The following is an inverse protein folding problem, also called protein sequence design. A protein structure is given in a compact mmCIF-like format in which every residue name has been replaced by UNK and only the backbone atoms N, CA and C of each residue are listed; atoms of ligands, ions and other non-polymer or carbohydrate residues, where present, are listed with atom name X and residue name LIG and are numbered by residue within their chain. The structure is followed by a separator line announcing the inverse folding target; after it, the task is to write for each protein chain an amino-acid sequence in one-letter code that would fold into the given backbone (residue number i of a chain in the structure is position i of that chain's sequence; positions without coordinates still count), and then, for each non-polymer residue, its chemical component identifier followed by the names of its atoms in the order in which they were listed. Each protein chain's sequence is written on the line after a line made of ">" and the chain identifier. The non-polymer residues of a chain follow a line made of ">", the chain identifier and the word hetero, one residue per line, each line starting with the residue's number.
data_IF_545473303839
#
_entry.id   IF_545473303839
#
_cell.length_a   1.000
_cell.length_b   1.000
_cell.length_c   1.000
_cell.angle_alpha   90.00
_cell.angle_beta   90.00
_cell.angle_gamma   90.00
#
_symmetry.space_group_name_H-M   'P 1'
#
loop_
_entity.id
_entity.type
_entity.pdbx_description
1 polymer ?
#
# COMPACT_ATOMS: atom_id res chain seq x y z
N UNK A 1 58.72 -2.39 -2.13
CA UNK A 1 57.53 -2.24 -0.86
C UNK A 1 56.61 -1.97 -1.82
N UNK A 2 55.73 -3.01 -2.10
CA UNK A 2 54.65 -3.13 -2.69
C UNK A 2 53.27 -2.70 -1.67
N UNK A 3 53.00 -1.66 -2.94
CA UNK A 3 51.66 -0.75 -1.76
C UNK A 3 50.13 -1.88 -1.99
N UNK A 4 49.82 -1.98 -1.21
CA UNK A 4 48.52 -3.06 -1.15
C UNK A 4 47.57 -1.87 -1.64
N UNK A 5 47.06 -2.49 -2.72
CA UNK A 5 45.27 -1.90 -3.11
C UNK A 5 44.50 -2.40 -1.89
N UNK A 6 43.66 -1.26 -1.30
CA UNK A 6 42.71 -1.28 -0.87
C UNK A 6 41.68 -2.14 -1.34
N UNK A 7 40.88 -2.72 -1.07
CA UNK A 7 39.69 -3.32 -2.17
C UNK A 7 38.88 -2.75 -1.56
N UNK A 8 38.08 -1.40 -2.00
CA UNK A 8 36.81 -0.97 -1.60
C UNK A 8 35.84 -2.12 -1.75
N UNK A 9 35.23 -2.38 -0.30
CA UNK A 9 34.04 -2.94 0.00
C UNK A 9 33.00 -2.09 -0.69
N UNK A 10 32.42 -2.80 -2.06
CA UNK A 10 31.20 -1.81 -2.41
C UNK A 10 30.33 -1.43 -1.39
N UNK A 11 29.75 -0.15 -1.42
CA UNK A 11 29.05 0.01 -0.12
C UNK A 11 27.38 -0.59 -0.68
N UNK A 12 26.96 -0.90 0.97
CA UNK A 12 25.23 -1.17 0.64
C UNK A 12 24.47 -0.19 -0.02
N UNK A 13 23.88 -1.01 -0.76
CA UNK A 13 23.03 0.04 -1.56
C UNK A 13 22.14 0.18 0.07
N UNK A 14 21.67 1.55 0.19
CA UNK A 14 20.30 1.98 0.64
C UNK A 14 19.07 1.51 0.65
N UNK A 15 17.78 0.91 0.88
CA UNK A 15 16.79 0.50 0.74
C UNK A 15 16.17 1.93 -0.02
N UNK A 16 16.17 3.27 0.21
CA UNK A 16 15.95 3.90 -0.45
C UNK A 16 16.31 4.25 -2.10
N UNK A 17 17.31 3.81 -2.23
CA UNK A 17 18.55 3.58 -3.57
C UNK A 17 17.45 2.53 -4.43
N UNK A 18 17.16 1.45 -3.56
CA UNK A 18 17.20 0.07 -4.24
C UNK A 18 15.42 0.59 -4.84
N UNK A 19 14.48 0.89 -3.63
CA UNK A 19 12.69 1.30 -3.76
C UNK A 19 12.87 2.51 -5.20
N UNK A 20 13.61 3.47 -5.41
CA UNK A 20 13.90 4.24 -6.77
C UNK A 20 13.98 3.52 -7.67
N UNK A 21 15.04 2.67 -7.93
CA UNK A 21 15.74 1.53 -8.75
C UNK A 21 14.06 0.58 -9.41
N UNK A 22 13.36 0.45 -8.18
CA UNK A 22 12.46 -0.26 -8.29
C UNK A 22 11.14 0.30 -9.55
N UNK A 23 10.86 1.43 -8.37
CA UNK A 23 9.67 2.68 -9.22
C UNK A 23 10.51 3.33 -10.98
N UNK A 24 11.78 3.25 -11.17
CA UNK A 24 12.28 3.82 -12.53
C UNK A 24 11.80 2.78 -12.98
N UNK A 25 12.10 1.45 -12.73
CA UNK A 25 11.97 0.26 -13.76
C UNK A 25 10.60 0.18 -13.85
N UNK A 26 9.10 0.12 -13.06
CA UNK A 26 7.82 -0.07 -13.20
C UNK A 26 7.56 0.99 -13.84
N UNK A 27 7.35 2.34 -13.83
CA UNK A 27 7.10 3.53 -14.17
C UNK A 27 7.49 4.04 -15.52
N UNK A 28 9.11 4.01 -15.51
CA UNK A 28 9.50 4.05 -16.95
C UNK A 28 9.81 3.05 -17.71
N UNK A 29 10.48 1.82 -17.70
CA UNK A 29 11.06 0.88 -18.51
C UNK A 29 9.68 -0.03 -18.86
N UNK A 30 9.34 -0.12 -17.77
CA UNK A 30 7.84 -0.88 -18.19
C UNK A 30 6.92 0.09 -18.71
N UNK A 31 6.09 0.98 -17.84
CA UNK A 31 5.57 2.06 -18.22
C UNK A 31 5.18 2.33 -19.28
N UNK A 32 5.96 3.06 -20.47
CA UNK A 32 6.08 3.29 -21.15
C UNK A 32 5.89 2.26 -22.49
N UNK A 33 5.97 1.08 -22.43
CA UNK A 33 5.68 0.54 -23.02
C UNK A 33 4.27 -0.07 -22.73
N UNK A 34 3.82 -0.44 -21.37
CA UNK A 34 2.40 -0.54 -20.93
C UNK A 34 1.55 0.61 -21.79
N UNK A 35 1.80 1.80 -21.71
CA UNK A 35 0.79 3.26 -22.10
C UNK A 35 0.83 2.81 -23.63
N UNK A 36 1.62 2.05 -24.38
CA UNK A 36 1.81 1.60 -25.57
C UNK A 36 1.07 0.80 -26.36
N UNK A 37 0.92 0.39 -25.60
CA UNK A 37 0.24 -1.61 -25.65
C UNK A 37 -1.60 -1.67 -25.63
N UNK A 38 -2.08 -2.47 -26.86
CA UNK A 38 -3.25 -2.75 -26.31
C UNK A 38 -3.97 -2.64 -25.13
N UNK A 39 -3.52 -3.32 -24.29
CA UNK A 39 -4.21 -3.49 -22.83
C UNK A 39 -4.40 -2.63 -21.81
N UNK A 40 -3.16 -1.46 -22.19
CA UNK A 40 -3.66 0.08 -21.46
C UNK A 40 -4.83 0.89 -22.53
N UNK A 41 -4.55 0.98 -24.01
CA UNK A 41 -5.85 1.55 -24.77
C UNK A 41 -7.10 0.79 -24.62
N UNK A 42 -7.60 -0.42 -23.85
CA UNK A 42 -8.45 -1.01 -23.95
C UNK A 42 -9.16 -0.71 -22.13
N UNK A 43 -8.40 0.07 -21.34
CA UNK A 43 -8.53 0.86 -20.26
C UNK A 43 -9.52 1.65 -20.46
N UNK A 44 -10.68 2.07 -19.33
CA UNK A 44 -10.98 3.51 -19.69
C UNK A 44 -10.40 4.82 -19.40
N UNK A 45 -10.76 5.71 -19.89
CA UNK A 45 -10.37 7.22 -19.38
C UNK A 45 -9.80 7.04 -18.11
N UNK A 46 -10.72 6.79 -16.71
CA UNK A 46 -10.47 7.19 -15.73
C UNK A 46 -9.05 6.06 -14.93
N UNK A 47 -9.11 4.79 -15.54
CA UNK A 47 -8.30 3.65 -15.34
C UNK A 47 -7.20 4.10 -15.91
N UNK A 48 -7.52 4.47 -17.00
CA UNK A 48 -5.74 5.41 -17.60
C UNK A 48 -5.06 6.19 -16.92
N UNK A 49 -5.77 7.52 -16.24
CA UNK A 49 -5.69 8.17 -15.60
C UNK A 49 -5.03 7.93 -13.98
N UNK A 50 -5.33 6.45 -13.70
CA UNK A 50 -5.16 6.22 -12.35
C UNK A 50 -3.52 5.00 -12.38
N UNK A 51 -3.52 5.08 -13.53
CA UNK A 51 -2.68 4.17 -13.91
C UNK A 51 -1.33 4.18 -13.35
N UNK A 52 -0.84 5.35 -13.90
CA UNK A 52 0.73 5.32 -12.82
C UNK A 52 0.76 5.28 -11.50
N UNK A 53 -0.48 5.96 -10.93
CA UNK A 53 -0.25 6.00 -9.41
C UNK A 53 -0.83 4.55 -9.00
N UNK A 54 -1.59 3.86 -9.47
CA UNK A 54 -1.87 2.55 -9.00
C UNK A 54 -0.47 1.52 -9.13
N UNK A 55 0.11 1.60 -9.99
CA UNK A 55 1.78 0.88 -10.40
C UNK A 55 2.83 1.23 -9.59
N UNK A 56 2.79 2.73 -9.10
CA UNK A 56 3.52 3.34 -8.33
C UNK A 56 3.52 3.38 -6.94
N UNK A 57 1.87 2.88 -6.35
CA UNK A 57 1.56 2.66 -4.89
C UNK A 57 1.74 1.12 -5.16
N UNK A 58 1.52 0.43 -5.74
CA UNK A 58 1.67 -0.76 -5.91
C UNK A 58 3.21 -1.29 -5.74
N UNK A 59 4.18 -0.85 -6.25
CA UNK A 59 5.67 -1.23 -6.19
C UNK A 59 6.03 -0.44 -5.07
N UNK A 60 6.06 0.72 -4.45
CA UNK A 60 6.14 0.96 -2.90
C UNK A 60 5.31 -0.17 -1.52
N UNK A 61 4.47 -0.23 -1.74
CA UNK A 61 3.88 -1.31 -0.84
C UNK A 61 4.47 -2.64 -1.05
N UNK A 62 4.92 -3.12 -2.23
CA UNK A 62 5.09 -4.47 -2.57
C UNK A 62 7.10 -4.28 -1.98
N UNK A 63 7.53 -3.40 -1.69
CA UNK A 63 9.02 -2.84 -1.60
C UNK A 63 8.82 -3.07 0.16
N UNK A 64 8.11 -1.57 0.41
CA UNK A 64 8.31 -1.41 1.87
C UNK A 64 7.74 -2.19 2.88
N UNK A 65 6.59 -2.76 2.25
CA UNK A 65 6.17 -3.36 3.55
C UNK A 65 6.13 -5.21 3.34
N UNK A 66 6.32 -5.77 2.07
CA UNK A 66 6.48 -7.42 2.19
C UNK A 66 8.39 -7.26 1.59
N UNK A 67 9.27 -6.72 1.51
CA UNK A 67 10.41 -6.43 0.93
C UNK A 67 10.78 -7.02 -0.29
N UNK A 68 9.45 -7.14 -1.59
CA UNK A 68 9.98 -7.97 -2.47
C UNK A 68 10.48 -6.55 -3.81
N UNK A 69 11.55 -7.07 -4.84
CA UNK A 69 11.30 -5.87 -5.69
C UNK A 69 10.68 -6.44 -6.95
N UNK A 70 10.36 -5.89 -8.22
CA UNK A 70 9.41 -6.09 -8.92
C UNK A 70 9.33 -7.66 -9.64
N UNK A 71 10.70 -8.43 -9.85
CA UNK A 71 11.03 -9.60 -10.67
C UNK A 71 10.74 -10.37 -9.54
N UNK A 72 10.61 -10.36 -7.80
CA UNK A 72 10.19 -11.28 -6.84
C UNK A 72 8.44 -11.33 -6.85
N UNK A 73 7.84 -10.56 -7.15
CA UNK A 73 6.52 -10.56 -7.08
C UNK A 73 5.79 -11.30 -7.21
N UNK A 74 5.12 -11.79 -6.37
CA UNK A 74 3.74 -12.93 -6.96
C UNK A 74 2.24 -13.09 -6.27
N UNK A 75 1.57 -14.24 -6.73
CA UNK A 75 0.29 -13.82 -6.50
C UNK A 75 -0.26 -13.70 -5.11
N UNK A 76 0.78 -14.47 -4.32
CA UNK A 76 0.25 -14.25 -2.71
C UNK A 76 0.19 -12.79 -2.61
N UNK A 77 1.43 -12.32 -2.26
CA UNK A 77 2.08 -10.99 -2.04
C UNK A 77 1.28 -9.66 -2.69
N UNK A 78 1.14 -10.11 -3.84
CA UNK A 78 -0.08 -9.18 -5.03
C UNK A 78 -1.37 -9.31 -3.60
N UNK A 79 -1.79 -9.90 -3.75
CA UNK A 79 -3.21 -10.11 -3.08
C UNK A 79 -3.30 -9.65 -1.69
N UNK A 80 -1.82 -9.54 -0.75
CA UNK A 80 -1.69 -9.22 0.47
C UNK A 80 -1.61 -7.39 -0.09
N UNK A 81 -1.06 -7.16 -0.79
CA UNK A 81 -0.88 -5.88 -0.85
C UNK A 81 -2.34 -5.05 -1.06
N UNK A 82 -2.69 -5.62 -2.26
CA UNK A 82 -4.24 -4.95 -2.94
C UNK A 82 -5.22 -5.28 -1.96
N UNK A 83 -5.44 -6.11 -0.93
CA UNK A 83 -6.69 -6.38 -0.14
C UNK A 83 -6.27 -6.05 1.92
N UNK A 84 -4.77 -5.73 1.92
CA UNK A 84 -4.77 -5.10 2.89
C UNK A 84 -3.99 -3.68 3.08
N UNK A 85 -2.83 -3.70 2.37
CA UNK A 85 -2.09 -2.28 1.90
C UNK A 85 -2.44 -0.86 1.17
N UNK A 86 -3.17 -1.26 0.39
CA UNK A 86 -4.16 -0.53 -0.51
C UNK A 86 -5.02 0.11 0.84
N UNK A 87 -5.71 -0.43 1.49
CA UNK A 87 -6.89 -0.29 2.13
C UNK A 87 -6.55 0.27 3.26
N UNK A 88 -5.70 0.04 3.93
CA UNK A 88 -4.98 0.83 5.05
C UNK A 88 -4.24 1.95 4.96
N UNK A 89 -3.11 2.09 3.84
CA UNK A 89 -2.33 2.87 3.87
C UNK A 89 -2.83 3.91 3.17
N UNK A 90 -3.83 3.71 1.37
CA UNK A 90 -3.75 5.11 0.75
C UNK A 90 -5.29 5.46 0.93
N UNK A 91 -4.75 6.95 0.84
CA UNK A 91 -5.98 8.10 0.90
C UNK A 91 -7.09 8.03 0.54
N UNK A 92 -6.89 8.04 -0.84
CA UNK A 92 -7.80 7.79 -2.06
C UNK A 92 -9.48 7.64 -2.33
N UNK A 93 -9.77 8.49 -2.97
CA UNK A 93 -11.61 7.99 -3.02
C UNK A 93 -11.80 6.35 -3.60
N UNK A 94 -12.95 6.54 -3.23
CA UNK A 94 -13.33 4.78 -4.02
C UNK A 94 -13.00 5.05 -5.25
N UNK A 95 -13.68 5.94 -6.02
CA UNK A 95 -13.00 5.92 -7.81
C UNK A 95 -11.31 5.37 -8.14
N UNK A 96 -10.73 5.27 -7.32
CA UNK A 96 -9.54 5.28 -7.11
C UNK A 96 -9.07 3.34 -7.05
N UNK A 97 -9.90 3.30 -5.87
CA UNK A 97 -10.10 1.85 -5.47
C UNK A 97 -10.41 0.92 -6.68
N UNK A 98 -11.89 1.43 -6.82
CA UNK A 98 -12.54 0.91 -8.42
C UNK A 98 -11.58 0.31 -9.62
N UNK A 99 -10.61 1.68 -10.06
CA UNK A 99 -9.76 1.35 -11.00
C UNK A 99 -8.28 0.25 -10.17
N UNK A 100 -8.04 -0.07 -9.44
CA UNK A 100 -6.98 -0.95 -8.77
C UNK A 100 -7.27 -2.12 -9.57
N UNK A 101 -8.21 -2.65 -9.82
CA UNK A 101 -7.87 -4.36 -10.34
C UNK A 101 -7.99 -4.23 -11.72
N UNK A 102 -8.52 -3.58 -12.68
CA UNK A 102 -8.91 -3.52 -14.07
C UNK A 102 -7.23 -3.01 -14.15
N UNK A 103 -6.80 -1.96 -13.69
CA UNK A 103 -5.36 -1.07 -14.21
C UNK A 103 -4.50 -2.70 -14.04
N UNK A 104 -4.42 -2.98 -12.74
CA UNK A 104 -3.08 -4.06 -12.46
C UNK A 104 -3.64 -5.42 -13.43
N UNK A 105 -4.36 -5.54 -13.84
CA UNK A 105 -5.08 -6.64 -14.49
C UNK A 105 -4.76 -6.33 -15.96
N UNK A 106 -5.02 -5.34 -16.67
CA UNK A 106 -4.10 -4.88 -17.68
C UNK A 106 -2.63 -4.71 -17.80
N UNK A 107 -1.84 -3.95 -16.83
CA UNK A 107 -0.67 -4.28 -16.58
C UNK A 107 0.34 -5.72 -16.79
N UNK A 108 -0.48 -6.53 -15.63
CA UNK A 108 0.17 -7.89 -15.25
C UNK A 108 0.19 -8.36 -16.58
N UNK A 109 -1.34 -8.30 -17.26
CA UNK A 109 -1.19 -9.39 -18.73
C UNK A 109 0.02 -8.51 -19.60
N UNK A 110 0.53 -7.50 -19.58
CA UNK A 110 1.64 -6.71 -20.49
C UNK A 110 2.61 -7.60 -20.25
N UNK A 111 2.88 -7.46 -18.76
CA UNK A 111 4.08 -8.09 -18.73
C UNK A 111 4.30 -9.58 -18.47
N UNK A 112 3.49 -10.40 -19.07
CA UNK A 112 3.18 -11.49 -19.26
C UNK A 112 3.61 -11.71 -20.86
N UNK A 113 2.86 -11.04 -21.60
CA UNK A 113 3.12 -10.89 -23.34
C UNK A 113 4.89 -10.60 -23.45
N UNK A 114 5.24 -10.07 -22.71
CA UNK A 114 6.33 -9.77 -22.87
C UNK A 114 7.18 -9.93 -22.09
N UNK A 115 6.84 -10.78 -21.21
CA UNK A 115 7.92 -12.26 -20.75
C UNK A 115 9.01 -11.00 -19.53
N UNK A 116 8.38 -10.07 -19.05
CA UNK A 116 8.89 -9.22 -18.10
C UNK A 116 8.71 -10.01 -16.59
N UNK A 117 7.67 -10.23 -15.96
CA UNK A 117 7.63 -10.94 -14.83
C UNK A 117 7.08 -12.09 -14.92
N UNK A 118 8.28 -13.03 -14.80
CA UNK A 118 8.03 -14.70 -14.50
C UNK A 118 6.65 -15.24 -14.10
N UNK A 119 6.16 -14.34 -12.91
CA UNK A 119 4.52 -14.53 -12.48
C UNK A 119 3.67 -13.80 -12.71
N UNK A 120 3.65 -12.85 -13.87
CA UNK A 120 2.48 -12.31 -14.42
C UNK A 120 1.53 -12.96 -14.95
N UNK A 121 1.38 -13.99 -15.28
CA UNK A 121 -0.20 -14.65 -15.35
C UNK A 121 -0.84 -15.51 -14.77
N UNK A 122 0.43 -15.53 -13.36
CA UNK A 122 -0.44 -16.22 -11.75
C UNK A 122 -1.49 -14.63 -11.11
N UNK A 123 -0.10 -13.81 -11.66
CA UNK A 123 -0.68 -12.07 -10.52
C UNK A 123 -2.45 -12.17 -11.73
N UNK A 124 -2.22 -11.40 -12.70
CA UNK A 124 -3.47 -11.85 -13.90
C UNK A 124 -4.62 -12.64 -13.16
N UNK A 125 -4.53 -13.89 -13.34
CA UNK A 125 -5.61 -14.57 -12.79
C UNK A 125 -6.23 -14.43 -11.38
N UNK A 126 -5.00 -14.47 -10.50
CA UNK A 126 -5.71 -13.69 -9.19
C UNK A 126 -5.90 -12.79 -8.90
N UNK A 127 -5.79 -11.79 -9.15
CA UNK A 127 -6.25 -9.81 -9.10
C UNK A 127 -7.75 -10.23 -9.50
N UNK A 128 -8.25 -10.36 -10.69
CA UNK A 128 -9.86 -10.67 -10.66
C UNK A 128 -10.78 -10.80 -10.00
N UNK A 129 -10.59 -11.17 -9.33
CA UNK A 129 -11.18 -12.08 -8.11
C UNK A 129 -11.74 -11.27 -6.81
N UNK A 130 -10.20 -10.29 -6.96
CA UNK A 130 -10.46 -9.56 -5.30
C UNK A 130 -10.88 -7.76 -5.40
N UNK A 131 -11.66 -7.84 -6.63
CA UNK A 131 -12.48 -6.51 -6.97
C UNK A 131 -13.36 -6.40 -5.54
N UNK A 132 -14.06 -7.14 -5.30
CA UNK A 132 -15.39 -6.77 -4.13
C UNK A 132 -14.57 -6.84 -2.91
N UNK A 133 -13.51 -7.34 -2.35
CA UNK A 133 -12.82 -7.61 -1.31
C UNK A 133 -11.80 -5.79 -1.43
N UNK A 134 -11.23 -6.17 -2.37
CA UNK A 134 -11.01 -4.45 -2.13
C UNK A 134 -11.64 -3.38 -1.41
N UNK A 135 -12.98 -3.39 -2.45
CA UNK A 135 -13.98 -1.85 -2.08
C UNK A 135 -14.35 -2.30 -0.57
N UNK A 136 -14.87 -3.57 -0.43
CA UNK A 136 -15.12 -3.73 0.62
C UNK A 136 -14.08 -3.26 2.12
N UNK A 137 -12.86 -3.58 1.75
CA UNK A 137 -12.03 -3.21 2.67
C UNK A 137 -11.70 -1.58 2.62
N UNK A 138 -11.28 -1.11 1.83
CA UNK A 138 -11.57 0.25 1.38
C UNK A 138 -12.09 1.34 1.91
N UNK A 139 -13.50 0.69 1.92
CA UNK A 139 -15.02 1.61 2.46
C UNK A 139 -15.21 1.21 4.44
N UNK A 140 -14.25 0.54 4.64
CA UNK A 140 -14.49 0.08 6.15
C UNK A 140 -13.67 1.03 6.89
N UNK A 141 -13.81 1.37 8.01
CA UNK A 141 -12.68 2.31 8.81
C UNK A 141 -12.40 1.73 9.99
N UNK A 142 -12.45 0.55 10.01
CA UNK A 142 -11.71 -0.78 11.02
C UNK A 142 -10.30 -1.10 10.33
N UNK A 143 -10.71 -0.98 9.14
CA UNK A 143 -9.62 -1.71 8.42
C UNK A 143 -8.52 -0.30 7.66
N UNK A 144 -8.26 0.99 7.97
CA UNK A 144 -7.82 2.24 7.81
C UNK A 144 -6.36 2.33 8.90
N UNK A 145 -5.52 2.32 8.39
CA UNK A 145 -4.26 2.85 9.17
C UNK A 145 -4.66 4.49 10.18
N UNK A 146 -3.69 4.72 10.83
CA UNK A 146 -4.02 5.65 11.73
C UNK A 146 -3.80 7.16 10.93
N UNK A 147 -2.84 7.33 9.66
CA UNK A 147 -2.70 8.43 8.79
C UNK A 147 -3.77 8.76 7.86
N UNK A 148 -4.80 7.64 7.54
CA UNK A 148 -5.67 7.31 6.28
C UNK A 148 -6.47 8.03 7.36
N UNK A 149 -6.79 7.02 8.41
CA UNK A 149 -8.06 7.75 9.30
C UNK A 149 -8.12 9.21 9.82
N UNK A 150 -6.69 9.87 10.04
CA UNK A 150 -6.83 11.22 10.10
C UNK A 150 -7.39 12.04 9.22
N UNK A 151 -6.71 11.73 7.91
CA UNK A 151 -6.52 11.67 6.77
C UNK A 151 -8.41 12.23 6.18
N UNK A 152 -9.47 11.06 6.29
CA UNK A 152 -10.56 11.02 6.31
C UNK A 152 -10.85 11.76 7.28
N UNK A 153 -10.76 11.63 7.92
CA UNK A 153 -11.76 12.81 9.21
C UNK A 153 -11.12 14.11 8.84
N UNK A 154 -10.20 14.62 8.62
CA UNK A 154 -10.17 15.98 8.03
C UNK A 154 -10.34 16.84 7.15
N UNK A 155 -10.84 15.64 6.00
CA UNK A 155 -11.27 15.87 4.69
C UNK A 155 -13.57 15.78 5.37
N UNK A 156 -13.86 15.06 6.08
CA UNK A 156 -15.02 14.89 6.97
C UNK A 156 -15.62 16.23 7.28
N UNK A 157 -14.29 16.85 7.86
CA UNK A 157 -14.68 18.25 8.62
C UNK A 157 -14.30 19.32 7.27
N UNK A 158 -14.54 19.62 6.59
CA UNK A 158 -13.91 20.07 5.43
C UNK A 158 -12.56 21.01 5.23
N UNK A 159 -12.14 19.99 5.81
CA UNK A 159 -9.94 20.73 6.03
C UNK A 159 -9.90 20.04 3.90
N UNK A 160 -8.81 21.08 3.94
CA UNK A 160 -8.20 20.97 2.41
C UNK A 160 -6.62 20.76 3.09
N UNK A 161 -6.63 19.20 3.31
CA UNK A 161 -5.57 18.22 3.56
C UNK A 161 -4.52 18.55 2.84
N UNK A 162 -4.42 19.34 1.38
CA UNK A 162 -3.06 19.59 0.49
C UNK A 162 -2.39 21.35 1.32
N UNK A 163 -3.54 22.23 1.94
CA UNK A 163 -3.22 23.37 2.95
C UNK A 163 -2.65 22.68 4.35
N UNK A 164 -0.71 22.81 4.22
CA UNK A 164 -0.32 22.32 5.62
C UNK A 164 -0.76 23.34 6.60
N UNK A 165 -1.24 24.66 6.55
CA UNK A 165 -1.49 25.56 7.66
C UNK A 165 -2.66 24.87 8.16
N UNK A 166 -3.66 24.47 7.10
CA UNK A 166 -5.24 24.07 7.47
C UNK A 166 -5.07 22.37 8.51
N UNK A 167 -3.81 22.18 7.74
CA UNK A 167 -3.57 20.73 8.50
C UNK A 167 -3.32 20.75 9.64
N UNK A 168 -2.09 21.75 9.99
CA UNK A 168 -1.01 22.08 11.13
C UNK A 168 -2.70 22.47 12.06
N UNK A 169 -2.82 23.61 12.26
CA UNK A 169 -4.88 23.86 12.74
C UNK A 169 -5.27 22.58 13.12
N UNK A 170 -5.77 22.02 12.39
CA UNK A 170 -6.68 20.58 12.03
C UNK A 170 -5.53 19.72 13.38
N UNK A 171 -4.33 19.78 13.32
CA UNK A 171 -3.92 18.91 14.48
C UNK A 171 -3.47 19.35 16.01
N UNK A 172 -3.85 20.72 15.72
CA UNK A 172 -3.63 21.79 16.95
C UNK A 172 -5.00 21.19 17.80
N UNK A 173 -6.23 21.61 17.32
CA UNK A 173 -7.87 21.15 17.72
C UNK A 173 -7.83 20.23 18.39
N UNK A 174 -6.90 19.16 17.26
CA UNK A 174 -7.25 17.72 17.70
C UNK A 174 -6.84 17.66 18.82
N UNK A 175 -5.34 17.65 19.05
CA UNK A 175 -5.21 17.51 20.54
C UNK A 175 -5.55 17.69 21.68
N UNK A 176 -5.75 18.96 21.06
CA UNK A 176 -6.54 20.35 22.79
C UNK A 176 -7.78 18.88 23.08
N UNK A 177 -8.50 18.76 22.19
CA UNK A 177 -9.94 17.74 22.11
C UNK A 177 -9.33 16.54 23.05
N UNK A 178 -8.37 15.78 22.41
CA UNK A 178 -8.03 14.15 23.13
C UNK A 178 -7.58 15.08 24.62
N UNK A 179 -6.86 15.94 24.99
CA UNK A 179 -6.24 16.22 26.49
C UNK A 179 -6.89 16.52 27.13
N UNK A 180 -8.31 16.98 26.77
CA UNK A 180 -9.78 17.70 27.44
C UNK A 180 -10.53 16.49 27.91
N UNK A 181 -10.88 15.99 26.36
CA UNK A 181 -11.74 14.69 26.88
C UNK A 181 -10.97 13.53 26.83
N UNK A 182 -9.75 13.45 27.22
CA UNK A 182 -9.42 11.67 27.20
C UNK A 182 -8.93 11.35 26.32
N UNK A 183 -8.54 10.15 26.31
CA UNK A 183 -7.86 8.94 24.94
C UNK A 183 -9.02 8.28 24.13
N UNK A 184 -9.97 8.35 24.75
CA UNK A 184 -11.40 8.17 24.64
C UNK A 184 -12.07 8.47 23.22
N UNK A 185 -11.72 9.80 23.31
CA UNK A 185 -11.97 10.56 22.00
C UNK A 185 -10.97 11.08 21.12
N UNK A 186 -10.19 9.96 21.01
CA UNK A 186 -9.00 9.84 20.25
C UNK A 186 -9.63 8.84 19.18
N UNK A 187 -9.71 9.71 17.63
CA UNK A 187 -10.14 8.76 16.48
C UNK A 187 -8.66 7.77 16.37
N UNK A 188 -7.83 7.46 17.39
CA UNK A 188 -6.59 6.39 17.01
C UNK A 188 -6.65 5.65 18.20
N UNK A 189 -7.92 5.58 19.16
CA UNK A 189 -8.15 5.24 20.07
C UNK A 189 -8.61 4.00 19.88
N UNK A 190 -7.63 2.31 19.99
CA UNK A 190 -8.46 1.00 19.78
C UNK A 190 -8.74 0.87 20.76
N UNK A 191 -9.94 0.31 21.35
CA UNK A 191 -10.48 0.10 22.83
C UNK A 191 -9.28 -1.55 22.67
N UNK A 192 -9.14 -1.77 24.08
CA UNK A 192 -7.93 -2.63 24.58
C UNK A 192 -9.28 -3.84 23.93
N UNK A 193 -8.72 -4.92 22.81
CA UNK A 193 -9.00 -5.66 22.61
C UNK A 193 -8.74 -6.57 23.75
N UNK A 194 -10.34 -7.84 24.19
CA UNK A 194 -9.83 -7.96 25.26
C UNK A 194 -9.19 -9.72 25.57
N UNK A 195 -7.87 -9.10 25.76
CA UNK A 195 -7.01 -10.10 25.50
C UNK A 195 -6.70 -10.66 26.96
N UNK A 196 -7.79 -10.23 27.73
CA UNK A 196 -7.64 -11.20 29.29
C UNK A 196 -8.63 -12.53 29.22
N UNK A 197 -9.46 -12.95 28.21
CA UNK A 197 -10.19 -14.31 27.82
C UNK A 197 -8.91 -15.12 27.77
N UNK A 198 -7.47 -14.93 27.68
CA UNK A 198 -6.52 -15.78 27.18
C UNK A 198 -5.29 -16.17 28.36
N UNK A 199 -5.94 -15.46 29.54
CA UNK A 199 -4.69 -15.86 30.54
C UNK A 199 -4.89 -16.15 31.65
N UNK A 200 -6.82 -16.76 31.80
CA UNK A 200 -7.62 -17.76 32.76
C UNK A 200 -7.66 -19.10 32.27
N UNK A 201 -7.02 -19.62 31.52
CA UNK A 201 -6.83 -21.21 30.51
C UNK A 201 -5.78 -21.65 31.38
N UNK A 202 -4.73 -21.36 31.89
CA UNK A 202 -3.42 -22.40 32.19
C UNK A 202 -3.22 -22.15 33.68
N UNK A 203 -3.79 -22.18 34.92
CA UNK A 203 -3.82 -22.55 36.06
C UNK A 203 -4.65 -23.42 36.60
N UNK A 204 -4.89 -24.75 35.88
CA UNK A 204 -5.73 -25.78 36.83
C UNK A 204 -5.27 -26.96 35.96
N UNK A 205 -4.10 -27.77 35.86
CA UNK A 205 -3.50 -28.64 36.25
C UNK A 205 -1.76 -29.07 36.52
N UNK A 206 -1.75 -28.66 37.64
CA UNK A 206 -0.37 -29.50 38.62
C UNK A 206 -0.99 -29.64 40.07
N UNK A 207 -1.46 -31.12 39.95
CA UNK A 207 -1.85 -31.39 41.39
C UNK A 207 -2.74 -32.92 41.44
N UNK A 208 -1.88 -33.94 40.83
CA UNK A 208 -1.17 -34.59 41.76
C UNK A 208 -0.36 -35.87 41.15
#
# INVERSE_FOLDING_TARGET
>A
MKQRKERTIPSKRSPESVLNECLDLVIFDWGEGFCASSHFKNLSEDERLQSESIAGFFTDMMFNYLGLTPQEWNAHAMKECCVHFFPEKTSEGPDFFRCIVPVLSAFFAYLDEHYLQKNAAAMTCEIKNLHERIMEQSSNPNCWGMAKRFVMAARSDGIDVTDSKAVHKYIEAYNKKVLKEGPASSMFYNAPHDSEVMRKGKKTSRKR
#
